data_IF_378422034777
#
_entry.id   IF_378422034777
#
_cell.length_a   1.000
_cell.length_b   1.000
_cell.length_c   1.000
_cell.angle_alpha   90.00
_cell.angle_beta   90.00
_cell.angle_gamma   90.00
#
_symmetry.space_group_name_H-M   'P 1'
#
loop_
_entity.id
_entity.type
_entity.pdbx_description
1 polymer ?
#
# COMPACT_ATOMS: atom_id res chain seq x y z
N UNK A 1 -17.43 -32.19 -10.42
CA UNK A 1 -16.07 -31.86 -10.17
C UNK A 1 -15.94 -32.12 -9.05
N UNK A 2 -14.71 -32.55 -8.34
CA UNK A 2 -14.57 -33.73 -7.42
C UNK A 2 -13.80 -32.67 -6.45
N UNK A 3 -14.78 -32.89 -5.07
CA UNK A 3 -14.49 -31.87 -3.49
C UNK A 3 -13.09 -32.22 -3.48
N UNK A 4 -11.93 -33.11 -3.80
CA UNK A 4 -10.83 -32.28 -4.14
C UNK A 4 -10.06 -31.88 -4.66
N UNK A 5 -10.79 -31.01 -5.41
CA UNK A 5 -10.57 -30.12 -6.50
C UNK A 5 -10.73 -28.95 -6.02
N UNK A 6 -11.94 -28.69 -5.05
CA UNK A 6 -12.30 -27.40 -4.54
C UNK A 6 -11.55 -27.24 -2.86
N UNK A 7 -11.07 -28.81 -2.35
CA UNK A 7 -10.29 -28.26 -1.21
C UNK A 7 -9.04 -27.77 -1.52
N UNK A 8 -8.12 -28.16 -2.18
CA UNK A 8 -6.96 -27.55 -3.46
C UNK A 8 -6.86 -26.51 -3.55
N UNK A 9 -7.87 -25.88 -4.49
CA UNK A 9 -8.36 -24.76 -4.79
C UNK A 9 -8.61 -23.32 -3.34
N UNK A 10 -9.14 -23.83 -1.94
CA UNK A 10 -9.15 -23.00 -1.19
C UNK A 10 -8.32 -22.79 -0.47
N UNK A 11 -7.32 -23.84 -0.47
CA UNK A 11 -5.66 -24.33 0.41
C UNK A 11 -4.76 -22.83 -0.23
N UNK A 12 -4.95 -22.38 -1.62
CA UNK A 12 -4.22 -21.49 -2.54
C UNK A 12 -4.56 -20.07 -2.03
N UNK A 13 -5.77 -19.60 -1.78
CA UNK A 13 -6.22 -18.57 -1.14
C UNK A 13 -5.41 -17.92 -0.09
N UNK A 14 -4.59 -18.25 0.67
CA UNK A 14 -4.60 -17.44 1.75
C UNK A 14 -2.75 -16.62 1.67
N UNK A 15 -2.32 -17.49 0.25
CA UNK A 15 -0.79 -16.34 -0.40
C UNK A 15 -1.52 -15.17 -1.01
N UNK A 16 -2.56 -14.60 -0.71
CA UNK A 16 -3.27 -13.18 -1.07
C UNK A 16 -3.39 -12.07 -0.01
N UNK A 17 -3.29 -12.70 1.32
CA UNK A 17 -3.73 -12.17 2.21
C UNK A 17 -2.15 -11.49 2.90
N UNK A 18 -1.21 -11.08 2.19
CA UNK A 18 -0.06 -10.33 2.73
C UNK A 18 -0.73 -8.90 3.49
N UNK A 19 -1.17 -8.52 4.12
CA UNK A 19 -1.86 -7.43 4.57
C UNK A 19 -0.64 -6.38 4.43
N UNK A 20 -0.71 -5.62 3.67
CA UNK A 20 0.00 -4.30 3.08
C UNK A 20 -0.31 -3.54 4.58
N UNK A 21 1.10 -3.27 4.81
CA UNK A 21 1.37 -1.96 5.65
C UNK A 21 2.11 -1.19 5.41
N UNK A 22 1.64 0.09 5.60
CA UNK A 22 2.22 1.78 5.36
C UNK A 22 1.98 2.28 6.01
N UNK A 23 3.42 3.75 5.83
CA UNK A 23 3.25 4.98 6.58
C UNK A 23 1.99 5.91 6.17
N UNK A 24 0.77 6.59 7.17
CA UNK A 24 -0.03 7.07 6.33
C UNK A 24 0.14 8.48 7.05
N UNK A 25 0.11 9.26 6.20
CA UNK A 25 0.54 10.77 6.00
C UNK A 25 -0.15 11.60 5.08
N UNK A 26 -1.55 12.18 5.62
CA UNK A 26 -2.20 13.21 4.97
C UNK A 26 -1.67 14.42 4.58
N UNK A 27 -0.81 14.86 4.98
CA UNK A 27 -0.17 16.33 4.46
C UNK A 27 1.30 16.25 5.94
N UNK A 28 2.58 16.35 4.91
CA UNK A 28 4.14 16.30 6.07
C UNK A 28 4.83 17.36 5.34
N UNK A 29 5.71 17.94 5.14
CA UNK A 29 6.73 18.69 5.02
C UNK A 29 8.08 17.92 4.43
N UNK A 30 8.50 18.45 3.62
CA UNK A 30 9.72 17.64 3.37
C UNK A 30 10.58 17.67 3.85
N UNK A 31 11.31 18.80 4.53
CA UNK A 31 12.18 19.46 5.56
C UNK A 31 12.14 18.84 6.60
N UNK A 32 11.51 18.40 7.02
CA UNK A 32 10.88 17.81 8.68
C UNK A 32 9.88 16.85 8.72
N UNK A 33 9.91 15.34 7.84
CA UNK A 33 8.75 14.02 7.91
C UNK A 33 8.45 14.00 9.48
N UNK A 34 7.47 13.82 9.23
CA UNK A 34 6.81 13.56 10.63
C UNK A 34 7.78 11.77 10.52
N UNK A 35 7.76 11.47 11.78
CA UNK A 35 7.59 9.98 12.35
C UNK A 35 6.70 9.07 13.02
N UNK A 36 6.26 8.21 11.90
CA UNK A 36 4.84 7.39 12.03
C UNK A 36 5.16 6.05 11.65
N UNK A 37 4.17 5.72 12.63
CA UNK A 37 4.23 3.95 12.17
C UNK A 37 3.40 3.50 10.93
N UNK A 38 3.77 2.31 10.37
CA UNK A 38 3.21 1.63 9.47
C UNK A 38 2.02 0.94 9.83
N UNK A 39 1.06 1.33 9.60
CA UNK A 39 -0.83 1.01 10.00
C UNK A 39 -1.04 0.04 8.83
N UNK A 40 -2.04 -1.40 9.09
CA UNK A 40 -2.36 -1.78 8.10
C UNK A 40 -3.32 -1.14 7.30
N UNK A 41 -2.83 -1.69 5.90
CA UNK A 41 -3.89 -0.85 4.87
C UNK A 41 -5.25 -1.31 5.00
N UNK A 42 -6.35 -1.29 4.46
CA UNK A 42 -7.84 -1.52 4.36
C UNK A 42 -7.26 -2.93 3.00
N UNK A 43 -8.44 -4.26 3.55
CA UNK A 43 -8.54 -4.84 2.37
C UNK A 43 -8.62 -4.39 0.94
N UNK A 44 -7.51 -4.79 0.00
CA UNK A 44 -7.82 -4.63 -1.43
C UNK A 44 -6.94 -3.71 -1.54
N UNK A 45 -5.97 -2.91 -0.64
CA UNK A 45 -4.72 -2.07 -0.80
C UNK A 45 -3.52 -3.12 -1.29
N UNK A 46 -3.09 -2.14 -2.60
CA UNK A 46 -2.29 -3.51 -3.66
C UNK A 46 -0.96 -3.00 -3.39
N UNK A 47 -0.86 -1.31 -3.36
CA UNK A 47 0.46 -0.78 -3.04
C UNK A 47 0.83 0.65 -1.59
N UNK A 48 1.67 1.28 -1.77
CA UNK A 48 1.91 1.90 -0.39
C UNK A 48 2.24 3.50 -1.66
N UNK A 49 1.48 4.44 -1.68
CA UNK A 49 2.02 5.76 -2.44
C UNK A 49 2.51 7.18 -1.84
N UNK A 50 3.39 7.75 -2.35
CA UNK A 50 3.80 9.39 -1.81
C UNK A 50 3.94 10.07 -2.85
N UNK A 51 2.46 10.54 -2.65
CA UNK A 51 3.00 12.29 -3.37
C UNK A 51 3.89 13.13 -2.87
N UNK A 52 4.67 13.68 -3.72
CA UNK A 52 5.32 14.65 -3.30
C UNK A 52 5.24 16.08 -4.08
N UNK A 53 4.77 17.19 -3.49
CA UNK A 53 4.77 18.27 -4.16
C UNK A 53 5.86 19.09 -3.60
N UNK A 54 6.74 19.39 -4.77
CA UNK A 54 7.87 20.36 -4.61
C UNK A 54 7.95 21.40 -4.59
N UNK A 55 6.62 22.02 -5.28
CA UNK A 55 6.36 23.65 -5.40
C UNK A 55 6.12 24.34 -3.83
N UNK A 56 4.68 23.65 -2.85
CA UNK A 56 4.34 22.93 -2.12
C UNK A 56 5.80 22.46 -0.64
N UNK A 57 6.51 22.54 -1.13
CA UNK A 57 7.41 21.29 -0.27
C UNK A 57 6.34 20.01 0.48
N UNK A 58 5.41 19.85 0.33
CA UNK A 58 4.81 19.02 0.93
C UNK A 58 4.84 17.35 0.09
N UNK A 59 4.85 16.52 1.30
CA UNK A 59 4.39 15.21 1.06
C UNK A 59 3.20 14.45 1.59
N UNK A 60 2.38 13.32 0.77
CA UNK A 60 2.02 12.43 1.43
C UNK A 60 1.73 11.38 1.32
N UNK A 61 1.22 10.71 2.20
CA UNK A 61 1.84 8.96 1.77
C UNK A 61 0.40 8.45 2.83
N UNK A 62 -0.30 7.16 1.56
CA UNK A 62 -1.48 6.52 1.59
C UNK A 62 -0.93 5.19 0.62
N UNK A 63 -2.42 4.40 1.41
CA UNK A 63 -2.64 2.90 0.81
C UNK A 63 -3.07 2.80 -0.43
N UNK A 64 -2.90 2.54 -1.42
CA UNK A 64 -3.51 2.65 -2.18
C UNK A 64 -4.33 1.29 -3.24
N UNK A 65 -5.94 1.03 -3.67
CA UNK A 65 -6.36 -0.09 -3.55
C UNK A 65 -6.03 -0.55 -5.59
N UNK A 66 -5.29 0.36 -6.18
CA UNK A 66 -5.04 -0.03 -7.31
C UNK A 66 -2.93 -0.31 -7.70
N UNK A 67 -2.89 -0.52 -8.95
CA UNK A 67 -1.39 -0.96 -9.16
C UNK A 67 -1.46 0.82 -9.59
N UNK A 68 -0.53 1.88 -9.33
CA UNK A 68 -0.06 3.34 -9.48
C UNK A 68 0.73 3.06 -11.30
N UNK A 69 -0.41 3.57 -11.88
CA UNK A 69 -0.14 3.66 -13.13
C UNK A 69 0.99 4.87 -13.59
N UNK A 70 1.14 5.78 -12.43
CA UNK A 70 1.98 7.09 -12.71
C UNK A 70 3.48 6.93 -12.36
N UNK A 71 4.33 6.58 -13.76
CA UNK A 71 5.78 6.93 -12.93
C UNK A 71 6.17 8.20 -12.23
N UNK A 72 5.86 8.67 -11.60
CA UNK A 72 6.23 9.82 -10.32
C UNK A 72 5.63 9.17 -9.30
N UNK A 73 5.04 7.95 -8.79
CA UNK A 73 4.94 7.47 -7.49
C UNK A 73 5.95 6.91 -6.95
N UNK A 74 6.88 6.98 -6.22
CA UNK A 74 7.89 6.03 -5.51
C UNK A 74 6.68 5.15 -4.79
N UNK A 75 6.78 3.63 -5.17
CA UNK A 75 6.55 2.63 -4.35
C UNK A 75 7.35 2.56 -3.36
N UNK A 76 6.94 2.56 -1.65
CA UNK A 76 7.42 2.63 -1.30
C UNK A 76 7.00 0.97 -0.31
N UNK A 77 7.91 0.00 -0.52
CA UNK A 77 7.68 -1.20 0.38
C UNK A 77 8.53 -1.10 1.50
N UNK A 78 8.23 -1.77 2.56
CA UNK A 78 9.10 -2.47 3.77
C UNK A 78 8.60 -3.44 3.97
#
# INVERSE_FOLDING_TARGET
MSAFSVAILLALLPSLTSSLKCHQVNTGNLSNPPDTQATECVAGSLACTKLVDYTMKTFTKQCQQFNCTVSFELSFTE
#
